data_IF_648525581596
#
_entry.id   IF_648525581596
#
_cell.length_a   1.000
_cell.length_b   1.000
_cell.length_c   1.000
_cell.angle_alpha   90.00
_cell.angle_beta   90.00
_cell.angle_gamma   90.00
#
_symmetry.space_group_name_H-M   'P 1'
#
loop_
_entity.id
_entity.type
_entity.pdbx_description
1 polymer ?
#
# COMPACT_ATOMS: atom_id res chain seq x y z
N UNK A 1 20.17 92.85 -19.90
CA UNK A 1 18.28 92.21 -20.68
C UNK A 1 18.84 91.36 -21.66
N UNK A 2 18.51 90.47 -21.65
CA UNK A 2 17.76 89.11 -22.69
C UNK A 2 19.30 88.57 -24.25
N UNK A 3 19.43 87.58 -23.27
CA UNK A 3 19.35 86.12 -23.86
C UNK A 3 19.62 86.31 -25.32
N UNK A 4 21.05 85.12 -25.11
CA UNK A 4 20.39 83.79 -26.38
C UNK A 4 21.29 83.56 -26.82
N UNK A 5 22.08 82.32 -27.61
CA UNK A 5 21.97 81.04 -26.39
C UNK A 5 22.85 80.01 -27.22
N UNK A 6 23.42 79.33 -26.83
CA UNK A 6 24.03 77.77 -26.32
C UNK A 6 24.20 77.30 -27.78
N UNK A 7 25.18 76.95 -28.59
CA UNK A 7 25.52 75.50 -28.89
C UNK A 7 27.01 75.27 -29.27
N UNK A 8 27.72 74.68 -28.39
CA UNK A 8 28.68 73.56 -28.70
C UNK A 8 28.93 72.77 -28.95
N UNK A 9 29.02 72.29 -30.56
CA UNK A 9 29.06 70.85 -30.89
C UNK A 9 30.21 69.89 -30.39
N UNK A 10 30.34 69.36 -29.51
CA UNK A 10 31.80 68.51 -28.89
C UNK A 10 31.33 67.33 -29.82
N UNK A 11 32.61 66.50 -29.86
CA UNK A 11 32.95 65.35 -30.45
C UNK A 11 32.61 64.56 -31.18
N UNK A 12 33.32 64.15 -31.84
CA UNK A 12 33.63 62.70 -32.90
C UNK A 12 34.99 62.59 -32.69
N UNK A 13 35.61 61.29 -32.27
CA UNK A 13 36.44 60.93 -32.45
C UNK A 13 37.46 60.07 -31.45
N UNK A 14 37.34 58.78 -32.06
CA UNK A 14 38.31 57.38 -31.54
C UNK A 14 38.54 57.31 -30.11
N UNK A 15 37.89 56.12 -30.04
CA UNK A 15 38.54 54.91 -28.91
C UNK A 15 38.03 53.40 -29.05
N UNK A 16 39.01 53.08 -29.65
CA UNK A 16 39.15 50.93 -29.91
C UNK A 16 39.22 50.22 -28.78
N UNK A 17 38.74 49.73 -28.67
CA UNK A 17 38.45 49.05 -27.26
C UNK A 17 38.96 47.46 -27.59
N UNK A 18 40.48 47.20 -27.03
CA UNK A 18 40.91 46.04 -27.52
C UNK A 18 40.31 45.03 -26.19
N UNK A 19 39.32 44.34 -26.71
CA UNK A 19 39.08 42.40 -25.56
C UNK A 19 39.89 41.91 -25.30
N UNK A 20 40.07 42.33 -24.00
CA UNK A 20 41.42 41.15 -23.73
C UNK A 20 40.82 40.67 -23.30
N UNK A 21 40.97 38.89 -23.78
CA UNK A 21 40.15 37.45 -23.24
C UNK A 21 40.77 36.99 -22.15
N UNK A 22 40.64 36.52 -21.64
CA UNK A 22 41.18 35.40 -19.98
C UNK A 22 40.85 34.19 -20.71
N UNK A 23 41.68 33.44 -20.58
CA UNK A 23 41.58 32.12 -20.60
C UNK A 23 40.95 31.42 -19.58
N UNK A 24 39.83 30.61 -20.03
CA UNK A 24 38.86 29.99 -19.10
C UNK A 24 39.77 29.14 -18.75
N UNK A 25 40.32 28.60 -17.36
CA UNK A 25 40.26 27.47 -16.36
C UNK A 25 39.16 26.04 -16.58
N UNK A 26 39.38 25.01 -17.40
CA UNK A 26 38.54 24.28 -17.60
C UNK A 26 37.94 23.65 -16.39
N UNK A 27 36.52 23.39 -15.57
CA UNK A 27 36.53 23.24 -14.33
C UNK A 27 36.75 21.48 -14.24
N UNK A 28 37.62 21.54 -13.46
CA UNK A 28 37.79 19.76 -13.50
C UNK A 28 37.08 18.95 -12.62
N UNK A 29 36.54 17.91 -13.51
CA UNK A 29 35.66 16.92 -13.44
C UNK A 29 35.79 16.08 -12.12
N UNK A 30 35.61 16.28 -10.94
CA UNK A 30 35.52 15.57 -9.88
C UNK A 30 34.45 14.46 -9.85
N UNK A 31 35.32 12.95 -10.10
CA UNK A 31 34.79 12.06 -10.80
C UNK A 31 33.68 11.77 -9.48
N UNK A 32 32.61 11.39 -9.62
CA UNK A 32 31.59 10.86 -8.89
C UNK A 32 31.97 9.88 -8.07
N UNK A 33 31.61 9.62 -6.82
CA UNK A 33 32.88 8.40 -6.05
C UNK A 33 31.46 7.36 -6.47
N UNK A 34 32.80 5.93 -6.96
CA UNK A 34 32.32 4.57 -6.99
C UNK A 34 30.57 4.24 -6.90
N UNK A 35 29.42 4.55 -7.26
CA UNK A 35 28.50 3.35 -7.17
C UNK A 35 28.58 2.05 -6.37
N UNK A 36 28.43 1.92 -5.21
CA UNK A 36 28.83 0.79 -4.33
C UNK A 36 28.10 -0.04 -5.47
N UNK A 37 28.60 -0.70 -5.64
CA UNK A 37 28.04 -2.05 -6.01
C UNK A 37 26.99 -2.73 -5.61
N UNK A 38 25.39 -3.18 -5.75
CA UNK A 38 24.75 -3.76 -4.94
C UNK A 38 24.99 -4.59 -5.05
N UNK A 39 24.87 -5.20 -3.30
CA UNK A 39 25.16 -6.56 -3.33
C UNK A 39 24.09 -7.66 -3.92
N UNK A 40 24.76 -8.91 -4.14
CA UNK A 40 24.01 -9.41 -4.26
C UNK A 40 22.72 -10.23 -3.71
N UNK A 41 21.75 -9.53 -3.63
CA UNK A 41 20.68 -9.64 -2.71
C UNK A 41 19.87 -11.45 -3.07
N UNK A 42 20.33 -12.32 -2.04
CA UNK A 42 19.68 -13.57 -2.46
C UNK A 42 17.71 -13.61 -2.02
N UNK A 43 17.41 -13.16 -3.01
CA UNK A 43 15.65 -13.04 -3.02
C UNK A 43 15.30 -14.76 -2.49
N UNK A 44 14.57 -14.72 -1.76
CA UNK A 44 13.68 -16.57 -1.34
C UNK A 44 12.75 -16.34 -2.81
N UNK A 45 12.64 -17.57 -2.97
CA UNK A 45 11.77 -18.34 -3.98
C UNK A 45 10.12 -18.51 -3.68
N UNK A 46 9.50 -17.99 -3.65
CA UNK A 46 7.68 -17.69 -3.28
C UNK A 46 7.12 -19.47 -4.01
N UNK A 47 6.71 -19.64 -3.11
CA UNK A 47 6.09 -20.95 -3.33
C UNK A 47 4.99 -20.82 -3.87
N UNK A 48 4.49 -20.98 -4.75
CA UNK A 48 2.67 -20.81 -5.54
C UNK A 48 1.66 -22.06 -4.83
N UNK A 49 2.37 -23.31 -4.90
CA UNK A 49 1.41 -24.13 -4.15
C UNK A 49 1.03 -23.96 -2.42
N UNK A 50 1.80 -23.76 -1.54
CA UNK A 50 1.83 -22.93 -0.54
C UNK A 50 0.51 -22.16 -0.57
N UNK A 51 1.33 -20.54 -1.51
CA UNK A 51 0.40 -19.58 -1.31
C UNK A 51 -1.50 -20.11 -1.73
N UNK A 52 -1.36 -21.06 -2.70
CA UNK A 52 -2.61 -21.94 -3.13
C UNK A 52 -3.51 -22.49 -1.80
N UNK A 53 -2.18 -22.94 -1.02
CA UNK A 53 -2.87 -23.79 0.15
C UNK A 53 -3.48 -23.12 1.13
N UNK A 54 -3.02 -21.87 0.67
CA UNK A 54 -3.44 -20.45 2.30
C UNK A 54 -4.84 -19.96 1.29
N UNK A 55 -5.35 -19.45 0.72
CA UNK A 55 -6.25 -19.15 -0.04
C UNK A 55 -7.60 -20.14 0.35
N UNK A 56 -6.99 -21.74 -0.32
CA UNK A 56 -8.28 -22.86 0.12
C UNK A 56 -8.46 -22.88 1.51
N UNK A 57 -7.46 -22.47 2.47
CA UNK A 57 -7.34 -22.90 3.60
C UNK A 57 -8.52 -21.80 4.37
N UNK A 58 -8.28 -20.49 3.84
CA UNK A 58 -9.39 -19.16 3.86
C UNK A 58 -10.49 -19.69 3.76
N UNK A 59 -11.00 -19.54 2.39
CA UNK A 59 -12.11 -20.54 1.64
C UNK A 59 -12.91 -21.05 2.48
N UNK A 60 -12.26 -22.21 2.70
CA UNK A 60 -13.07 -23.50 3.41
C UNK A 60 -13.36 -23.04 4.90
N UNK A 61 -13.23 -21.69 5.68
CA UNK A 61 -14.28 -21.51 6.24
C UNK A 61 -15.47 -20.67 5.88
N UNK A 62 -15.89 -20.65 5.01
CA UNK A 62 -16.75 -20.38 4.31
C UNK A 62 -16.78 -18.52 3.96
N UNK A 63 -17.58 -18.17 3.65
CA UNK A 63 -17.64 -15.87 3.55
C UNK A 63 -17.38 -15.82 4.95
N UNK A 64 -16.22 -15.07 4.69
CA UNK A 64 -15.50 -14.71 5.71
C UNK A 64 -16.53 -12.52 6.11
N UNK A 65 -17.54 -12.72 6.45
CA UNK A 65 -18.32 -11.53 6.72
C UNK A 65 -18.65 -11.54 8.00
N UNK A 66 -18.02 -10.11 8.19
CA UNK A 66 -18.15 -9.48 9.75
C UNK A 66 -18.89 -10.36 10.68
N UNK A 67 -18.82 -10.05 11.81
CA UNK A 67 -20.03 -10.81 12.78
C UNK A 67 -20.61 -12.55 12.37
N UNK A 68 -19.95 -13.26 11.52
CA UNK A 68 -20.33 -14.77 11.40
C UNK A 68 -18.97 -15.50 11.89
N UNK A 69 -19.48 -16.31 12.38
CA UNK A 69 -18.58 -17.98 12.62
C UNK A 69 -16.98 -18.35 11.93
N UNK A 70 -17.36 -17.82 10.52
CA UNK A 70 -16.26 -18.36 9.50
C UNK A 70 -15.57 -16.54 9.49
N UNK A 71 -15.88 -15.69 9.34
CA UNK A 71 -14.68 -14.78 10.16
C UNK A 71 -14.17 -14.57 11.22
N UNK A 72 -14.40 -14.90 12.68
CA UNK A 72 -14.25 -15.04 13.72
C UNK A 72 -13.21 -16.34 13.68
N UNK A 73 -13.01 -17.80 13.02
CA UNK A 73 -12.46 -18.84 12.92
C UNK A 73 -11.75 -18.56 11.56
N UNK A 74 -11.90 -17.62 10.88
CA UNK A 74 -10.93 -17.54 9.95
C UNK A 74 -9.46 -16.36 10.43
N UNK A 75 -10.19 -15.76 10.99
CA UNK A 75 -9.01 -14.58 11.12
C UNK A 75 -8.67 -15.09 12.51
N UNK A 76 -8.96 -15.81 13.16
CA UNK A 76 -8.00 -17.27 14.29
C UNK A 76 -6.86 -17.74 13.73
N UNK A 77 -6.88 -18.42 12.52
CA UNK A 77 -6.06 -18.99 12.10
C UNK A 77 -5.03 -17.91 11.36
N UNK A 78 -5.24 -16.82 10.62
CA UNK A 78 -4.66 -16.17 10.28
C UNK A 78 -3.63 -15.30 11.19
N UNK A 79 -3.95 -14.87 12.75
CA UNK A 79 -2.90 -14.94 14.04
C UNK A 79 -2.71 -15.89 14.38
N UNK A 80 -2.57 -17.13 14.52
CA UNK A 80 -2.37 -18.65 14.85
C UNK A 80 -1.23 -18.52 13.47
N UNK A 81 -1.05 -18.45 12.15
CA UNK A 81 -0.08 -18.54 11.18
C UNK A 81 0.91 -17.62 10.76
N UNK A 82 0.53 -16.58 11.32
CA UNK A 82 1.71 -15.25 11.53
C UNK A 82 2.86 -15.54 12.81
N UNK A 83 1.86 -16.08 13.74
CA UNK A 83 2.59 -16.45 15.08
C UNK A 83 3.42 -17.61 14.68
N UNK A 84 3.11 -18.29 14.20
CA UNK A 84 3.71 -19.90 13.82
C UNK A 84 5.19 -19.37 13.02
N UNK A 85 4.97 -18.46 12.14
CA UNK A 85 6.20 -17.59 11.31
C UNK A 85 6.91 -16.92 12.09
N UNK A 86 6.90 -17.24 13.25
CA UNK A 86 7.73 -15.87 14.29
C UNK A 86 7.36 -14.87 14.41
N UNK A 87 6.45 -13.64 13.71
CA UNK A 87 5.89 -12.73 13.58
C UNK A 87 5.40 -12.15 15.16
N UNK A 88 5.81 -11.58 15.46
CA UNK A 88 5.05 -10.21 16.56
C UNK A 88 3.52 -10.02 16.18
N UNK A 89 2.26 -10.56 16.22
CA UNK A 89 1.51 -10.85 16.38
C UNK A 89 0.54 -9.68 17.25
N UNK A 90 -0.22 -8.38 16.71
CA UNK A 90 -1.39 -7.59 17.65
C UNK A 90 -2.65 -7.67 16.97
N UNK A 91 -3.42 -7.80 17.45
CA UNK A 91 -4.64 -7.71 17.24
C UNK A 91 -5.69 -6.44 17.76
N UNK A 92 -5.69 -5.08 16.68
CA UNK A 92 -7.02 -4.03 16.66
C UNK A 92 -8.34 -4.32 16.39
N UNK A 93 -9.01 -4.68 17.96
CA UNK A 93 -10.42 -5.02 17.47
C UNK A 93 -11.22 -3.37 17.41
N UNK A 94 -12.56 -3.62 16.64
CA UNK A 94 -12.63 -2.36 16.43
C UNK A 94 -14.51 -2.26 16.21
N UNK A 95 -15.04 -1.48 16.35
CA UNK A 95 -17.02 -1.65 16.35
C UNK A 95 -16.96 -0.20 15.17
N UNK A 96 -17.65 -1.01 14.14
CA UNK A 96 -17.86 0.00 12.64
C UNK A 96 -19.30 -0.09 12.35
N UNK A 97 -19.52 0.88 11.90
CA UNK A 97 -21.11 0.69 10.88
C UNK A 97 -21.13 1.15 10.00
N UNK A 98 -21.88 -0.32 8.85
CA UNK A 98 -21.83 -0.79 7.25
C UNK A 98 -22.64 0.61 7.32
N UNK A 99 -22.57 0.79 5.55
CA UNK A 99 -23.72 1.81 4.87
C UNK A 99 -25.20 1.21 4.72
N UNK A 100 -25.50 -0.13 5.68
CA UNK A 100 -26.54 -0.03 5.53
C UNK A 100 -27.13 -0.53 6.53
N UNK A 101 -26.38 0.66 7.54
CA UNK A 101 -26.94 0.69 9.30
C UNK A 101 -26.32 -0.69 10.53
N UNK A 102 -25.48 -1.94 9.81
CA UNK A 102 -25.46 -2.55 10.37
C UNK A 102 -24.05 -2.61 11.31
N UNK A 103 -24.38 -2.98 12.57
CA UNK A 103 -23.07 -2.61 13.53
C UNK A 103 -22.26 -4.03 13.11
N UNK A 104 -20.86 -3.59 12.86
CA UNK A 104 -19.88 -4.86 13.10
C UNK A 104 -19.36 -4.73 14.38
N UNK A 105 -18.65 -5.98 14.38
CA UNK A 105 -17.25 -6.05 15.04
C UNK A 105 -15.89 -6.58 13.92
N UNK A 106 -14.96 -5.76 14.01
CA UNK A 106 -14.43 -6.24 13.22
C UNK A 106 -12.86 -6.63 14.14
N UNK A 107 -11.88 -6.36 13.28
CA UNK A 107 -10.44 -6.75 13.52
C UNK A 107 -9.17 -6.95 12.86
N UNK A 108 -8.70 -5.53 12.80
CA UNK A 108 -7.75 -5.60 11.70
C UNK A 108 -6.28 -6.65 12.96
N UNK A 109 -5.30 -7.01 11.62
CA UNK A 109 -4.53 -8.42 12.17
C UNK A 109 -3.29 -7.39 11.49
N UNK A 110 -2.24 -7.14 12.49
CA UNK A 110 -0.90 -6.30 12.47
C UNK A 110 0.11 -7.39 13.37
N UNK A 111 0.91 -7.96 12.32
CA UNK A 111 2.24 -8.82 11.98
C UNK A 111 3.26 -8.27 12.04
N UNK A 112 4.31 -8.27 12.86
CA UNK A 112 5.78 -7.15 12.54
C UNK A 112 6.79 -8.56 12.65
N UNK A 113 7.24 -8.58 11.65
CA UNK A 113 8.88 -9.15 11.17
C UNK A 113 9.86 -8.01 11.54
N UNK A 114 11.37 -8.52 12.46
CA UNK A 114 11.94 -7.41 13.30
C UNK A 114 11.26 -5.96 14.13
N UNK A 115 10.71 -5.99 15.09
CA UNK A 115 9.84 -5.32 15.41
C UNK A 115 10.57 -4.11 15.74
N UNK A 116 12.03 -4.40 15.74
CA UNK A 116 13.19 -3.29 16.80
C UNK A 116 13.54 -2.59 15.12
N UNK A 117 13.63 -2.76 13.95
CA UNK A 117 14.38 -2.20 12.89
C UNK A 117 13.61 -0.92 13.07
N UNK A 118 13.87 -0.39 12.63
CA UNK A 118 14.07 1.45 12.05
C UNK A 118 12.99 1.67 11.09
N UNK A 119 14.33 1.11 9.90
CA UNK A 119 13.60 1.18 8.63
C UNK A 119 12.70 -0.12 8.61
N UNK A 120 11.42 0.45 7.49
CA UNK A 120 10.47 -0.75 7.74
C UNK A 120 9.61 -0.93 6.33
N UNK A 121 8.77 -1.64 5.77
CA UNK A 121 7.62 -1.24 4.89
C UNK A 121 6.36 -2.22 5.12
N UNK A 122 5.84 -1.70 4.86
CA UNK A 122 4.44 -2.42 4.89
C UNK A 122 3.51 -2.95 3.95
N UNK A 123 3.32 -4.38 4.10
CA UNK A 123 2.44 -5.32 2.96
C UNK A 123 1.04 -5.39 3.58
N UNK A 124 0.02 -4.66 2.87
CA UNK A 124 -1.12 -4.67 3.27
C UNK A 124 -2.15 -5.63 2.44
N UNK A 125 -3.34 -6.21 2.62
CA UNK A 125 -4.05 -6.69 2.33
C UNK A 125 -5.53 -6.62 3.12
N UNK A 126 -6.91 -6.75 2.49
CA UNK A 126 -8.42 -6.80 3.50
C UNK A 126 -8.36 -8.43 3.62
N UNK A 127 -8.99 -9.11 4.48
CA UNK A 127 -9.12 -10.15 4.72
C UNK A 127 -10.68 -10.70 4.82
N UNK A 128 -11.41 -9.73 5.44
CA UNK A 128 -12.69 -10.05 4.86
C UNK A 128 -13.57 -10.37 3.85
N UNK A 129 -15.02 -10.50 3.48
CA UNK A 129 -15.40 -10.60 1.99
C UNK A 129 -16.77 -10.20 2.32
N UNK A 130 -16.88 -9.45 0.50
CA UNK A 130 -18.71 -9.22 0.54
C UNK A 130 -19.24 -10.01 1.06
N UNK A 131 -20.68 -9.25 1.62
CA UNK A 131 -21.53 -9.43 1.84
C UNK A 131 -23.12 -10.03 0.59
N UNK A 132 -22.73 -9.36 0.04
CA UNK A 132 -23.11 -9.46 -1.52
C UNK A 132 -23.03 -9.62 -2.55
N UNK A 133 -23.05 -10.83 -3.26
CA UNK A 133 -22.81 -10.66 -5.02
C UNK A 133 -23.02 -9.82 -5.84
N UNK A 134 -23.38 -8.52 -5.62
CA UNK A 134 -24.24 -7.40 -6.18
C UNK A 134 -23.85 -7.27 -7.89
N UNK A 135 -22.81 -7.83 -8.16
CA UNK A 135 -22.13 -7.67 -9.98
C UNK A 135 -23.45 -8.95 -10.60
N UNK A 136 -23.91 -9.90 -9.39
CA UNK A 136 -24.14 -11.35 -10.52
C UNK A 136 -25.99 -10.73 -10.32
N UNK A 137 -26.62 -11.38 -10.78
CA UNK A 137 -28.15 -11.75 -11.51
C UNK A 137 -28.87 -12.63 -10.56
N UNK A 138 -29.94 -11.92 -10.26
CA UNK A 138 -31.37 -12.85 -9.22
C UNK A 138 -31.22 -12.92 -8.22
N UNK A 139 -31.34 -14.44 -7.95
CA UNK A 139 -31.01 -14.62 -6.19
C UNK A 139 -29.67 -14.58 -5.56
N UNK A 140 -28.73 -14.74 -6.73
CA UNK A 140 -27.45 -14.63 -6.02
C UNK A 140 -27.10 -12.95 -6.00
N UNK A 141 -27.62 -12.21 -6.28
CA UNK A 141 -27.19 -10.96 -5.95
C UNK A 141 -26.68 -10.63 -4.27
N UNK A 142 -27.52 -11.08 -3.17
CA UNK A 142 -27.87 -11.03 -1.58
C UNK A 142 -27.21 -12.18 -1.45
N UNK A 143 -26.12 -12.95 -1.74
CA UNK A 143 -25.26 -13.49 -1.42
C UNK A 143 -23.72 -13.05 -1.26
N UNK A 144 -23.39 -14.13 0.25
CA UNK A 144 -22.08 -13.87 0.44
C UNK A 144 -20.94 -13.93 -0.40
N UNK A 145 -20.07 -13.60 -1.00
CA UNK A 145 -18.97 -13.91 -2.00
C UNK A 145 -17.68 -14.93 -1.04
N UNK A 146 -17.59 -15.93 -1.93
CA UNK A 146 -16.06 -17.01 -1.31
C UNK A 146 -15.37 -16.33 -0.63
N UNK A 147 -15.34 -15.07 -1.71
CA UNK A 147 -13.76 -14.16 -1.63
C UNK A 147 -12.31 -14.73 -2.28
N UNK A 148 -12.33 -15.73 -2.85
CA UNK A 148 -11.00 -16.01 -3.37
C UNK A 148 -9.97 -15.49 -3.67
N UNK A 149 -10.17 -14.79 -4.52
CA UNK A 149 -9.59 -13.68 -5.24
C UNK A 149 -9.88 -12.29 -4.65
N UNK A 150 -10.44 -12.26 -4.23
CA UNK A 150 -11.14 -10.70 -3.23
C UNK A 150 -10.64 -11.08 -1.83
N UNK A 151 -10.03 -10.78 -0.99
CA UNK A 151 -9.35 -10.86 -0.10
C UNK A 151 -8.23 -12.31 0.25
N UNK A 152 -8.79 -13.45 -0.42
CA UNK A 152 -7.97 -14.59 0.26
C UNK A 152 -6.67 -14.76 -0.55
N UNK A 153 -6.62 -14.32 -1.81
CA UNK A 153 -5.39 -14.48 -2.96
C UNK A 153 -4.39 -13.57 -2.23
N UNK A 154 -4.61 -12.43 -1.40
CA UNK A 154 -3.85 -11.20 -1.03
C UNK A 154 -3.51 -11.45 0.22
N UNK A 155 -4.24 -12.25 1.30
CA UNK A 155 -3.63 -12.61 2.74
C UNK A 155 -3.00 -13.32 2.24
N UNK A 156 -2.97 -14.54 1.23
CA UNK A 156 -2.54 -15.95 1.33
C UNK A 156 -0.95 -15.72 0.33
N UNK A 157 -1.05 -14.73 -0.28
CA UNK A 157 0.47 -14.10 -0.42
C UNK A 157 1.43 -13.55 0.36
N UNK A 158 0.80 -12.58 1.62
CA UNK A 158 1.21 -11.94 2.35
C UNK A 158 1.89 -13.33 3.81
N UNK A 159 0.84 -13.98 4.23
CA UNK A 159 1.19 -15.18 4.65
C UNK A 159 2.57 -15.90 3.85
N UNK A 160 2.86 -16.28 2.35
CA UNK A 160 3.91 -16.88 1.82
C UNK A 160 5.29 -15.93 2.14
N UNK A 161 4.78 -14.73 1.72
CA UNK A 161 6.08 -13.87 2.25
C UNK A 161 6.45 -14.13 3.96
N UNK A 162 5.40 -14.07 4.50
CA UNK A 162 5.76 -14.24 6.34
C UNK A 162 6.66 -15.66 6.61
N UNK A 163 6.21 -16.53 5.27
CA UNK A 163 6.66 -18.01 5.75
C UNK A 163 8.10 -17.89 5.25
N UNK A 164 8.42 -17.22 4.17
CA UNK A 164 9.56 -17.01 3.36
C UNK A 164 10.42 -16.05 4.48
N UNK A 165 10.01 -15.21 5.22
CA UNK A 165 10.91 -14.21 5.94
C UNK A 165 11.15 -14.79 7.28
N UNK A 166 10.64 -15.91 7.39
CA UNK A 166 11.00 -16.50 9.02
C UNK A 166 11.86 -17.62 8.58
N UNK A 167 12.70 -18.02 7.26
CA UNK A 167 13.28 -19.00 6.63
C UNK A 167 14.66 -17.97 6.72
N UNK A 168 14.24 -17.01 6.67
CA UNK A 168 16.25 -16.08 5.97
C UNK A 168 16.62 -15.90 7.87
N UNK A 169 17.67 -16.51 7.64
CA UNK A 169 18.69 -16.32 8.63
C UNK A 169 19.67 -15.98 8.41
N UNK A 170 20.43 -14.87 9.54
CA UNK A 170 21.92 -14.11 9.42
C UNK A 170 21.72 -13.17 8.39
N UNK A 171 23.16 -13.52 7.30
CA UNK A 171 22.83 -12.48 5.92
C UNK A 171 21.98 -12.66 5.22
N UNK A 172 21.11 -13.74 5.06
CA UNK A 172 19.75 -13.84 4.12
C UNK A 172 18.85 -12.69 4.97
N UNK A 173 18.46 -12.64 6.06
CA UNK A 173 17.79 -12.13 6.49
C UNK A 173 17.85 -10.49 5.87
N UNK A 174 16.35 -9.63 5.46
CA UNK A 174 16.31 -8.47 5.35
C UNK A 174 17.02 -7.48 6.35
N UNK A 175 17.61 -6.61 6.00
CA UNK A 175 18.09 -5.47 7.09
C UNK A 175 17.09 -4.26 7.23
N UNK A 176 15.41 -5.20 6.98
CA UNK A 176 14.29 -3.75 7.16
C UNK A 176 13.12 -4.44 8.12
N UNK A 177 12.42 -4.45 8.42
CA UNK A 177 11.11 -4.32 9.32
C UNK A 177 10.44 -4.76 8.10
N UNK A 178 9.20 -5.63 8.19
CA UNK A 178 8.13 -5.85 7.81
C UNK A 178 7.17 -6.17 8.16
N UNK A 179 5.83 -4.85 7.81
CA UNK A 179 4.79 -5.36 8.70
C UNK A 179 3.59 -5.86 7.18
N UNK A 180 3.48 -6.83 8.04
CA UNK A 180 1.77 -7.54 7.25
C UNK A 180 0.61 -6.92 8.17
N UNK A 181 -0.27 -6.40 7.68
CA UNK A 181 -1.20 -5.91 7.91
C UNK A 181 -2.19 -5.78 7.27
N UNK A 182 -3.59 -6.70 7.94
CA UNK A 182 -4.17 -7.32 7.47
C UNK A 182 -5.87 -6.46 8.17
N UNK A 183 -6.37 -5.59 7.09
CA UNK A 183 -7.09 -4.90 7.37
C UNK A 183 -8.74 -5.44 7.23
N UNK A 184 -9.79 -5.21 8.05
CA UNK A 184 -11.33 -6.36 8.36
C UNK A 184 -11.92 -5.33 7.34
N UNK A 185 -13.18 -5.38 7.40
CA UNK A 185 -14.34 -4.48 6.68
C UNK A 185 -13.88 -3.38 6.18
N UNK A 186 -13.34 -4.15 4.68
CA UNK A 186 -13.13 -3.48 3.63
C UNK A 186 -14.25 -3.37 2.24
N UNK A 187 -14.72 -4.40 2.39
CA UNK A 187 -16.14 -4.70 1.37
C UNK A 187 -16.82 -4.74 1.83
N UNK A 188 -17.24 -3.95 2.88
CA UNK A 188 -18.85 -3.86 3.04
C UNK A 188 -19.56 -2.12 2.95
N UNK A 189 -18.40 -1.85 1.94
CA UNK A 189 -19.21 -0.27 1.16
C UNK A 189 -20.70 -0.66 0.43
N UNK A 190 -21.05 0.75 -0.02
CA UNK A 190 -22.14 1.15 -0.92
C UNK A 190 -21.46 1.04 -1.89
N UNK A 191 -21.89 0.22 -3.10
CA UNK A 191 -21.81 0.53 -4.81
C UNK A 191 -22.83 1.16 -5.34
N UNK A 192 -22.83 2.83 -5.39
CA UNK A 192 -23.72 3.50 -6.24
C UNK A 192 -24.19 2.92 -7.39
N UNK A 193 -23.64 1.71 -8.28
CA UNK A 193 -24.41 0.86 -9.21
C UNK A 193 -25.01 0.13 -9.29
N UNK A 194 -24.23 -1.27 -8.06
CA UNK A 194 -24.54 -2.75 -8.31
C UNK A 194 -25.33 -2.12 -7.12
N UNK A 195 -25.90 -1.08 -5.93
CA UNK A 195 -26.65 -1.13 -5.13
C UNK A 195 -27.59 -0.25 -5.11
N UNK A 196 -27.95 0.73 -6.47
CA UNK A 196 -28.76 1.88 -6.37
C UNK A 196 -30.25 1.51 -5.96
N UNK A 197 -30.64 0.17 -5.36
CA UNK A 197 -32.18 0.33 -4.82
C UNK A 197 -31.70 0.35 -3.35
N UNK A 198 -30.57 -0.03 -2.86
CA UNK A 198 -30.26 0.07 -1.55
C UNK A 198 -29.93 1.44 -0.96
N UNK A 199 -30.76 2.17 0.23
CA UNK A 199 -30.04 3.43 0.71
C UNK A 199 -28.85 3.30 1.52
N UNK A 200 -28.18 4.20 1.31
CA UNK A 200 -26.67 4.63 1.89
C UNK A 200 -27.67 5.27 3.50
N UNK A 201 -27.17 4.50 4.28
CA UNK A 201 -28.23 5.37 6.12
C UNK A 201 -26.76 6.08 6.79
N UNK A 202 -25.42 6.03 5.50
CA UNK A 202 -24.31 6.86 6.66
C UNK A 202 -25.19 8.40 6.12
N UNK A 203 -24.14 9.42 6.95
CA UNK A 203 -24.57 10.58 6.70
C UNK A 203 -23.47 11.09 5.62
N UNK A 204 -24.01 12.26 4.71
CA UNK A 204 -23.69 12.05 3.68
C UNK A 204 -21.86 12.97 3.61
N UNK A 205 -21.26 12.23 2.12
CA UNK A 205 -19.97 12.17 2.69
C UNK A 205 -18.83 11.83 3.24
N UNK A 206 -19.53 10.42 4.15
CA UNK A 206 -19.08 9.29 5.10
C UNK A 206 -18.44 8.16 3.81
N UNK A 207 -17.36 7.45 3.93
CA UNK A 207 -16.69 6.76 2.82
C UNK A 207 -17.34 6.10 3.77
N UNK A 208 -17.67 4.83 2.81
CA UNK A 208 -18.28 3.71 3.34
C UNK A 208 -17.57 2.15 3.19
N UNK A 209 -16.73 1.98 2.30
CA UNK A 209 -15.32 1.02 2.01
C UNK A 209 -14.34 1.73 3.26
N UNK A 210 -13.72 0.68 2.88
CA UNK A 210 -12.02 0.42 3.85
C UNK A 210 -12.41 0.78 5.13
N UNK A 211 -13.75 0.53 5.84
CA UNK A 211 -13.54 0.98 7.22
C UNK A 211 -12.28 0.42 8.25
N UNK A 212 -11.65 -0.82 8.03
CA UNK A 212 -10.18 -1.32 8.63
C UNK A 212 -9.61 -0.07 8.50
N UNK A 213 -8.87 0.08 7.14
CA UNK A 213 -7.83 0.80 6.97
C UNK A 213 -7.75 2.49 7.27
N UNK A 214 -9.48 2.77 7.30
CA UNK A 214 -9.51 3.77 7.92
C UNK A 214 -9.43 3.56 9.31
N UNK A 215 -10.11 2.83 10.01
CA UNK A 215 -9.98 2.79 11.97
C UNK A 215 -8.53 2.59 12.15
N UNK A 216 -7.13 2.35 11.37
CA UNK A 216 -6.22 2.14 11.71
C UNK A 216 -5.07 3.22 11.33
N UNK A 217 -5.82 3.53 10.13
CA UNK A 217 -5.09 4.90 10.16
C UNK A 217 -5.41 6.22 11.10
N UNK A 218 -6.60 6.28 11.74
CA UNK A 218 -6.87 7.40 12.93
C UNK A 218 -6.46 6.39 14.43
N UNK A 219 -6.23 5.35 14.53
CA UNK A 219 -5.70 5.06 15.51
C UNK A 219 -4.39 3.88 15.26
N UNK A 220 -3.22 4.48 14.74
CA UNK A 220 -1.79 3.77 14.34
C UNK A 220 -1.71 2.94 15.64
N UNK A 221 -1.44 2.05 15.27
CA UNK A 221 -0.63 0.70 15.97
C UNK A 221 0.19 -0.20 15.71
N UNK A 222 1.52 -0.24 16.33
CA UNK A 222 1.29 0.40 17.56
C UNK A 222 1.67 2.47 17.35
N UNK A 223 1.82 2.95 18.23
CA UNK A 223 1.95 4.01 18.44
C UNK A 223 3.29 4.65 17.70
N UNK A 224 3.23 5.45 16.74
CA UNK A 224 4.66 6.52 16.32
C UNK A 224 4.80 5.40 15.11
N UNK A 225 4.04 4.12 14.82
CA UNK A 225 4.45 3.53 13.89
C UNK A 225 4.57 3.98 12.51
N UNK A 226 5.71 4.11 11.28
CA UNK A 226 6.31 4.85 10.16
C UNK A 226 6.37 3.37 9.21
N UNK A 227 6.36 3.33 8.09
CA UNK A 227 6.79 2.63 7.23
C UNK A 227 7.51 3.57 6.16
N UNK A 228 8.32 3.51 5.33
CA UNK A 228 9.05 4.23 4.24
C UNK A 228 8.18 3.90 3.10
N UNK A 229 7.36 2.78 2.80
CA UNK A 229 6.12 2.60 2.13
C UNK A 229 5.11 1.82 2.31
N UNK A 230 4.18 1.11 1.77
CA UNK A 230 3.44 0.17 1.29
C UNK A 230 3.45 -0.48 0.23
N UNK A 231 2.92 -1.90 0.40
CA UNK A 231 2.42 -2.43 -1.27
C UNK A 231 0.81 -2.93 -0.53
N UNK A 232 -0.03 -2.80 -1.25
CA UNK A 232 -1.57 -3.58 -1.16
C UNK A 232 -1.55 -4.70 -2.17
N UNK A 233 -1.66 -5.34 -1.81
CA UNK A 233 -2.04 -6.89 -2.75
C UNK A 233 -3.56 -6.51 -2.58
N UNK A 234 -4.25 -6.98 -3.24
CA UNK A 234 -5.35 -6.73 -3.87
C UNK A 234 -5.60 -7.44 -4.94
N UNK A 235 -6.81 -8.68 -4.90
CA UNK A 235 -7.12 -9.15 -6.46
C UNK A 235 -6.13 -10.17 -6.97
N UNK A 236 -5.21 -10.89 -6.11
CA UNK A 236 -3.75 -11.08 -7.06
C UNK A 236 -3.74 -12.73 -7.27
N UNK A 237 -5.25 -13.81 -6.77
CA UNK A 237 -5.08 -14.71 -7.72
C UNK A 237 -5.80 -15.79 -8.46
N UNK A 238 -6.14 -14.07 -9.64
CA UNK A 238 -7.30 -14.49 -10.71
C UNK A 238 -6.56 -15.32 -12.05
N UNK A 239 -6.87 -16.23 -12.50
CA UNK A 239 -6.33 -16.24 -13.95
C UNK A 239 -6.22 -15.45 -14.91
N UNK A 240 -4.74 -15.03 -15.42
CA UNK A 240 -4.98 -13.47 -16.56
C UNK A 240 -5.30 -12.78 -15.37
N UNK A 241 -5.23 -12.38 -14.53
CA UNK A 241 -4.98 -11.00 -13.72
C UNK A 241 -3.87 -10.27 -14.60
N UNK A 242 -3.97 -9.19 -14.43
CA UNK A 242 -3.33 -7.94 -15.18
C UNK A 242 -3.35 -6.40 -14.10
N UNK A 243 -1.62 -6.84 -13.79
CA UNK A 243 -1.76 -5.42 -12.71
C UNK A 243 -0.93 -4.60 -13.69
N UNK A 244 -1.87 -3.31 -13.14
CA UNK A 244 -1.25 -2.26 -14.25
C UNK A 244 -0.76 -0.92 -12.67
N UNK A 245 -0.13 0.09 -13.60
CA UNK A 245 0.56 0.78 -12.57
C UNK A 245 -0.78 1.87 -12.02
N UNK A 246 -1.69 1.75 -10.70
CA UNK A 246 -2.41 2.59 -10.33
C UNK A 246 -2.49 3.62 -10.15
N UNK A 247 -3.77 4.68 -10.45
CA UNK A 247 -3.27 5.63 -10.53
C UNK A 247 -3.31 6.55 -9.34
N UNK A 248 -3.81 6.34 -7.90
CA UNK A 248 -3.76 6.64 -6.65
C UNK A 248 -2.25 6.64 -6.16
N UNK A 249 -1.86 5.40 -6.18
CA UNK A 249 -0.36 4.88 -6.61
C UNK A 249 0.75 5.28 -6.59
N UNK A 250 0.37 5.98 -8.33
CA UNK A 250 0.84 6.93 -9.19
C UNK A 250 1.24 8.19 -8.60
N UNK A 251 0.05 8.83 -8.08
CA UNK A 251 -0.10 10.17 -7.56
C UNK A 251 0.87 10.03 -6.17
N UNK A 252 0.88 9.16 -5.16
CA UNK A 252 0.70 9.37 -3.94
C UNK A 252 2.29 8.94 -3.52
N UNK A 253 2.70 8.24 -4.31
CA UNK A 253 3.90 6.75 -3.82
C UNK A 253 5.02 6.73 -6.06
N UNK A 254 4.78 7.56 -6.08
CA UNK A 254 5.49 7.56 -7.87
C UNK A 254 6.98 6.53 -7.47
N UNK A 255 7.52 7.13 -7.26
CA UNK A 255 9.16 6.66 -6.57
C UNK A 255 8.71 5.11 -6.36
N UNK A 256 8.03 4.99 -5.34
CA UNK A 256 7.44 2.90 -5.35
C UNK A 256 7.00 2.33 -5.87
N UNK A 257 6.19 2.82 -6.54
CA UNK A 257 5.83 2.26 -8.33
C UNK A 257 6.69 2.32 -9.04
N UNK A 258 7.54 2.73 -9.40
CA UNK A 258 9.15 3.14 -10.16
C UNK A 258 10.07 2.23 -9.85
N UNK A 259 10.17 1.92 -8.23
CA UNK A 259 10.49 0.72 -8.13
C UNK A 259 10.13 -0.39 -7.43
N UNK A 260 9.43 -0.97 -8.07
CA UNK A 260 8.55 -1.95 -7.80
C UNK A 260 7.86 -2.41 -9.06
N UNK A 261 7.78 -1.95 -9.85
CA UNK A 261 7.60 -2.48 -11.67
C UNK A 261 8.79 -1.94 -12.45
#
# INVERSE_FOLDING_TARGET
MRFQQVRYSLLAVAGLALLTACPAEKPTETAAPPATAAADVKVPVFNADSAYAYTAKQVAFGPRVPNSKAHVACGNYLVAKLKQFGLSVREQPFQATTFDGTRINARNIIAQYQPQAARRVAIFAHWDTRPFADADTGAKKNKPMDGASDGASAVATALEIARNLSQQTGSQAPNVGVDIILFDAEDWGHDETSQADVPNKLPAGTDSWCLGSQYWAKNIVPAGYKAEYGILLDMVGAKGGHFTRDALSLKNARSVVDKVW
#
